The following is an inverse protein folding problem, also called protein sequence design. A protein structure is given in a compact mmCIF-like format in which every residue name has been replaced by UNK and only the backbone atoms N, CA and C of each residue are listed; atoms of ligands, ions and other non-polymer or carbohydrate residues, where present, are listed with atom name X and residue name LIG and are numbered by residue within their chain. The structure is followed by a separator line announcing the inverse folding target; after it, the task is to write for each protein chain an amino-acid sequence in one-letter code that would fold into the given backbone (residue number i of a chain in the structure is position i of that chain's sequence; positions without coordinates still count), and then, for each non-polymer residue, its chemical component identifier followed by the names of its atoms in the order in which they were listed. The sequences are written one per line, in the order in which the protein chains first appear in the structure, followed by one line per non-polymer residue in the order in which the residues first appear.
data_IF_840499863626
#
_entry.id   IF_840499863626
#
_cell.length_a   1.000
_cell.length_b   1.000
_cell.length_c   1.000
_cell.angle_alpha   90.00
_cell.angle_beta   90.00
_cell.angle_gamma   90.00
#
_symmetry.space_group_name_H-M   'P 1'
#
loop_
_entity.id
_entity.type
_entity.pdbx_description
1 polymer ?
#
# COMPACT_ATOMS: atom_id res chain seq x y z
N UNK A 1 47.74 -0.48 24.00
CA UNK A 1 48.59 -0.95 25.48
C UNK A 1 47.54 -0.09 26.74
N UNK A 2 47.04 -1.58 27.39
CA UNK A 2 45.86 -1.88 28.79
C UNK A 2 44.99 -1.52 28.32
N UNK A 3 43.89 -2.85 27.75
CA UNK A 3 42.95 -3.07 28.53
C UNK A 3 42.61 -3.28 29.94
N UNK A 4 41.47 -2.65 30.76
CA UNK A 4 41.25 -3.02 31.61
C UNK A 4 39.57 -3.59 31.69
N UNK A 5 39.03 -4.61 32.02
CA UNK A 5 37.92 -5.23 32.46
C UNK A 5 37.26 -5.11 33.70
N UNK A 6 36.41 -4.73 33.63
CA UNK A 6 35.35 -4.34 34.39
C UNK A 6 34.09 -5.23 34.55
N UNK A 7 34.54 -6.58 35.38
CA UNK A 7 33.23 -7.18 35.81
C UNK A 7 32.37 -6.58 36.90
N UNK A 8 31.04 -6.49 36.52
CA UNK A 8 29.78 -6.23 37.58
C UNK A 8 28.94 -7.24 37.39
N UNK A 9 29.02 -7.80 38.24
CA UNK A 9 27.68 -8.98 38.72
C UNK A 9 26.49 -8.21 38.93
N UNK A 10 25.97 -8.01 38.45
CA UNK A 10 24.47 -7.83 39.02
C UNK A 10 23.11 -8.92 38.66
N UNK A 11 22.85 -9.65 39.54
CA UNK A 11 21.38 -10.43 39.45
C UNK A 11 20.63 -9.96 38.94
N UNK A 12 20.09 -10.02 37.73
CA UNK A 12 18.92 -9.44 37.07
C UNK A 12 17.65 -10.36 37.53
N UNK A 13 16.66 -10.33 38.56
CA UNK A 13 15.78 -11.18 39.12
C UNK A 13 14.62 -10.83 37.90
N UNK A 14 14.69 -12.35 37.41
CA UNK A 14 13.38 -12.67 36.35
C UNK A 14 12.31 -12.38 37.06
N UNK A 15 11.58 -11.21 37.07
CA UNK A 15 10.41 -10.74 37.13
C UNK A 15 9.37 -11.80 36.64
N UNK A 16 8.87 -13.31 36.63
CA UNK A 16 8.04 -14.20 35.85
C UNK A 16 6.50 -13.31 35.93
N UNK A 17 6.68 -13.11 34.16
CA UNK A 17 5.18 -12.48 34.05
C UNK A 17 3.79 -13.61 33.72
N UNK A 18 3.50 -13.53 34.92
CA UNK A 18 1.75 -14.39 34.75
C UNK A 18 1.32 -14.17 33.31
N UNK A 19 0.79 -15.23 32.80
CA UNK A 19 0.25 -15.23 31.96
C UNK A 19 -1.43 -14.78 32.12
N UNK A 20 -2.14 -14.21 31.79
CA UNK A 20 -3.64 -14.10 32.27
C UNK A 20 -4.11 -15.14 32.04
N UNK A 21 -5.30 -15.75 32.87
CA UNK A 21 -5.88 -16.72 32.86
C UNK A 21 -7.27 -16.77 32.03
N UNK A 22 -7.51 -15.87 31.13
CA UNK A 22 -8.44 -15.70 30.20
C UNK A 22 -8.00 -16.23 29.10
N UNK A 23 -6.62 -16.44 28.70
CA UNK A 23 -6.75 -17.28 27.30
C UNK A 23 -7.43 -18.65 27.38
N UNK A 24 -7.26 -19.57 28.81
CA UNK A 24 -7.32 -20.72 28.86
C UNK A 24 -8.77 -21.08 29.13
N UNK A 25 -9.52 -20.15 29.53
CA UNK A 25 -11.24 -20.58 29.12
C UNK A 25 -11.69 -20.55 28.05
N UNK A 26 -11.06 -19.53 26.89
CA UNK A 26 -11.86 -19.71 25.60
C UNK A 26 -11.69 -21.18 24.57
N UNK A 27 -10.43 -21.57 24.79
CA UNK A 27 -10.00 -22.83 24.48
C UNK A 27 -11.10 -24.45 24.87
N UNK A 28 -11.31 -23.79 26.32
CA UNK A 28 -12.04 -25.02 26.56
C UNK A 28 -13.22 -24.97 26.27
N UNK A 29 -14.18 -24.23 26.04
CA UNK A 29 -15.55 -24.01 25.56
C UNK A 29 -15.31 -24.40 23.54
N UNK A 30 -14.58 -24.87 23.22
CA UNK A 30 -14.67 -24.81 21.62
C UNK A 30 -14.75 -26.27 21.55
N UNK A 31 -14.20 -27.34 22.71
CA UNK A 31 -14.06 -28.81 22.51
C UNK A 31 -15.62 -29.78 23.01
N UNK A 32 -16.68 -28.89 23.50
CA UNK A 32 -17.91 -29.48 24.34
C UNK A 32 -18.64 -29.64 22.90
N UNK A 33 -18.70 -29.02 22.10
CA UNK A 33 -19.88 -29.77 20.71
C UNK A 33 -19.85 -30.58 20.15
N UNK A 34 -20.33 -31.74 20.70
CA UNK A 34 -20.20 -33.27 20.44
C UNK A 34 -21.30 -33.22 18.71
N UNK A 35 -21.06 -33.94 17.85
CA UNK A 35 -21.59 -34.05 16.45
C UNK A 35 -22.92 -35.01 17.11
N UNK A 36 -24.21 -34.27 16.83
CA UNK A 36 -25.75 -34.49 16.34
C UNK A 36 -25.61 -34.69 15.02
N UNK A 37 -25.08 -36.23 14.51
CA UNK A 37 -25.78 -36.31 13.15
C UNK A 37 -27.38 -36.67 12.98
N UNK A 38 -27.68 -36.38 12.11
CA UNK A 38 -29.16 -35.57 11.23
C UNK A 38 -28.97 -36.22 10.56
N UNK A 39 -29.04 -37.23 9.96
CA UNK A 39 -29.38 -37.75 8.31
C UNK A 39 -30.80 -36.83 7.78
N UNK A 40 -30.56 -36.47 6.86
CA UNK A 40 -31.99 -35.51 6.42
C UNK A 40 -31.73 -35.83 5.04
N UNK A 41 -32.30 -36.60 4.48
CA UNK A 41 -32.34 -36.73 2.55
C UNK A 41 -32.68 -35.76 2.13
N UNK A 42 -32.02 -36.15 0.68
CA UNK A 42 -32.07 -34.99 -0.55
C UNK A 42 -33.16 -34.44 -0.93
N UNK A 43 -32.81 -33.10 -0.99
CA UNK A 43 -34.07 -32.12 -1.95
C UNK A 43 -32.94 -31.55 -2.34
N UNK A 44 -32.45 -30.98 -3.55
CA UNK A 44 -31.24 -30.69 -4.16
C UNK A 44 -31.97 -28.32 -3.67
N UNK A 45 -30.87 -28.60 -3.00
CA UNK A 45 -30.88 -27.04 -2.32
C UNK A 45 -29.40 -26.83 -3.27
N UNK A 46 -29.79 -25.78 -4.43
CA UNK A 46 -28.77 -25.01 -4.96
C UNK A 46 -27.69 -24.27 -4.06
N UNK A 47 -26.69 -24.49 -3.77
CA UNK A 47 -26.15 -23.96 -2.85
C UNK A 47 -25.61 -22.46 -3.73
N UNK A 48 -26.20 -21.75 -3.20
CA UNK A 48 -26.20 -19.83 -3.19
C UNK A 48 -24.77 -19.61 -2.58
N UNK A 49 -23.46 -19.56 -3.82
CA UNK A 49 -22.77 -19.53 -3.12
C UNK A 49 -22.57 -17.84 -2.68
N UNK A 50 -23.00 -17.68 -1.21
CA UNK A 50 -22.43 -16.80 -0.10
C UNK A 50 -21.24 -15.26 -1.03
N UNK A 51 -21.98 -15.10 -1.71
CA UNK A 51 -20.64 -14.27 -2.46
C UNK A 51 -20.48 -13.03 -1.28
N UNK A 52 -19.53 -13.08 -0.21
CA UNK A 52 -18.92 -12.63 0.76
C UNK A 52 -18.90 -11.04 0.43
N UNK A 53 -19.61 -10.12 -0.39
CA UNK A 53 -19.09 -9.06 -0.82
C UNK A 53 -18.95 -8.10 0.72
N UNK A 54 -17.68 -7.46 0.41
CA UNK A 54 -17.27 -6.79 1.63
C UNK A 54 -17.99 -5.61 1.32
N UNK A 55 -17.86 -4.80 1.86
CA UNK A 55 -18.86 -3.44 1.30
C UNK A 55 -17.48 -2.45 0.20
N UNK A 56 -18.02 -2.01 -0.61
CA UNK A 56 -16.66 -1.67 -1.57
C UNK A 56 -16.37 -0.14 -0.82
N UNK A 57 -14.65 -0.40 -0.73
CA UNK A 57 -14.13 0.51 0.01
C UNK A 57 -14.71 1.95 -0.27
N UNK A 58 -14.72 3.15 0.51
CA UNK A 58 -15.23 4.14 0.49
C UNK A 58 -14.02 5.27 0.60
N UNK A 59 -13.31 6.09 -0.34
CA UNK A 59 -12.57 6.66 -0.07
C UNK A 59 -12.66 8.00 1.08
N UNK A 60 -11.59 8.26 2.14
CA UNK A 60 -11.86 8.77 3.43
C UNK A 60 -11.49 10.55 3.27
N UNK A 61 -10.41 10.20 2.53
CA UNK A 61 -9.62 11.80 1.72
C UNK A 61 -10.18 12.44 0.76
N UNK A 62 -10.36 11.44 -0.08
CA UNK A 62 -10.21 12.19 -2.17
C UNK A 62 -11.83 12.11 -2.06
N UNK A 63 -12.67 13.09 -2.90
CA UNK A 63 -13.41 13.20 -4.03
C UNK A 63 -13.82 12.16 -4.41
N UNK A 64 -15.09 12.16 -5.13
CA UNK A 64 -15.31 11.00 -5.84
C UNK A 64 -14.84 11.39 -7.67
N UNK A 65 -14.44 12.33 -7.91
CA UNK A 65 -14.17 12.36 -8.67
C UNK A 65 -12.66 12.51 -8.75
N UNK A 66 -11.66 12.75 -7.45
CA UNK A 66 -10.26 13.03 -7.48
C UNK A 66 -9.64 11.72 -7.32
N UNK A 67 -10.67 10.87 -6.46
CA UNK A 67 -10.86 8.90 -6.71
C UNK A 67 -11.00 8.74 -8.07
N UNK A 68 -11.97 8.73 -9.05
CA UNK A 68 -11.64 7.99 -10.40
C UNK A 68 -10.70 8.37 -10.80
N UNK A 69 -10.09 10.01 -11.00
CA UNK A 69 -9.13 9.97 -11.40
C UNK A 69 -7.44 8.93 -10.68
N UNK A 70 -7.36 8.97 -9.64
CA UNK A 70 -6.34 8.38 -8.76
C UNK A 70 -6.72 7.05 -9.75
N UNK A 71 -7.76 6.36 -9.54
CA UNK A 71 -7.82 5.13 -9.61
C UNK A 71 -7.14 4.72 -11.60
N UNK A 72 -7.63 5.58 -12.41
CA UNK A 72 -7.43 5.77 -13.79
C UNK A 72 -5.86 5.98 -13.91
N UNK A 73 -5.21 6.87 -13.16
CA UNK A 73 -3.33 6.89 -13.20
C UNK A 73 -2.82 5.53 -12.38
N UNK A 74 -3.14 5.36 -11.39
CA UNK A 74 -2.41 4.18 -11.05
C UNK A 74 -2.82 2.74 -11.60
N UNK A 75 -3.59 2.27 -11.96
CA UNK A 75 -4.06 1.41 -13.29
C UNK A 75 -3.06 1.76 -14.21
N UNK A 76 -2.89 2.55 -15.18
CA UNK A 76 -1.92 2.93 -15.95
C UNK A 76 -0.18 2.68 -15.72
N UNK A 77 -0.07 3.32 -14.16
CA UNK A 77 1.56 2.94 -14.19
C UNK A 77 1.43 1.38 -13.84
N UNK A 78 0.89 0.72 -12.94
CA UNK A 78 0.80 -0.81 -13.31
C UNK A 78 -0.35 -1.58 -13.56
N UNK A 79 -0.69 -2.04 -14.66
CA UNK A 79 -1.76 -2.69 -15.40
C UNK A 79 -2.00 -3.64 -14.86
N UNK A 80 -3.10 -4.96 -15.06
CA UNK A 80 -3.27 -5.84 -14.67
C UNK A 80 -2.56 -6.92 -15.79
N UNK A 81 -1.61 -7.93 -15.59
CA UNK A 81 -0.96 -8.63 -17.00
C UNK A 81 -1.15 -9.64 -16.93
N UNK A 82 -0.31 -10.89 -17.61
CA UNK A 82 -0.03 -12.45 -17.72
C UNK A 82 0.42 -12.69 -16.40
N UNK A 83 1.41 -11.61 -16.11
CA UNK A 83 3.09 -11.66 -14.86
C UNK A 83 2.08 -11.46 -13.71
N UNK A 84 0.78 -10.87 -13.15
CA UNK A 84 0.30 -10.80 -12.12
C UNK A 84 -0.90 -9.50 -12.13
N UNK A 85 -1.49 -9.27 -10.63
CA UNK A 85 -2.38 -8.26 -10.49
C UNK A 85 -2.16 -6.95 -10.51
N UNK A 86 -2.84 -5.90 -11.60
CA UNK A 86 -2.65 -4.15 -11.56
C UNK A 86 -3.12 -4.20 -9.98
N UNK A 87 -2.35 -2.52 -10.06
CA UNK A 87 -2.23 -1.51 -9.37
C UNK A 87 -3.99 -1.39 -8.69
N UNK A 88 -5.03 -1.36 -9.69
CA UNK A 88 -6.09 -1.54 -9.18
C UNK A 88 -6.80 -2.33 -7.92
N UNK A 89 -6.49 -3.77 -8.25
CA UNK A 89 -6.33 -5.15 -7.70
C UNK A 89 -5.88 -5.52 -6.63
N UNK A 90 -4.67 -5.11 -6.86
CA UNK A 90 -3.85 -4.93 -5.50
C UNK A 90 -4.27 -4.00 -4.14
N UNK A 91 -5.18 -3.09 -4.78
CA UNK A 91 -5.83 -2.27 -3.84
C UNK A 91 -5.24 -0.88 -3.63
N UNK A 92 -4.19 -0.21 -4.40
CA UNK A 92 -3.10 0.61 -4.50
C UNK A 92 -3.53 1.83 -4.24
N UNK A 93 -4.80 2.51 -4.67
CA UNK A 93 -5.71 3.62 -4.39
C UNK A 93 -5.96 3.62 -3.30
N UNK A 94 -6.92 2.40 -2.48
CA UNK A 94 -7.04 2.35 -1.00
C UNK A 94 -5.87 2.63 -0.13
N UNK A 95 -4.41 2.29 -0.77
CA UNK A 95 -3.43 2.54 0.05
C UNK A 95 -3.40 4.17 0.16
N UNK A 96 -3.26 4.62 -1.02
CA UNK A 96 -2.73 6.31 -0.94
C UNK A 96 -3.81 7.07 -0.37
N UNK A 97 -4.77 6.56 -0.30
CA UNK A 97 -6.53 7.08 0.02
C UNK A 97 -5.77 7.41 2.08
N UNK A 98 -5.57 5.83 2.47
CA UNK A 98 -5.61 6.13 3.79
C UNK A 98 -4.12 6.57 4.81
N UNK A 99 -3.23 6.54 3.55
CA UNK A 99 -2.08 7.44 4.06
C UNK A 99 -2.17 9.12 3.77
N UNK A 100 -3.42 9.74 3.31
CA UNK A 100 -3.79 10.85 3.48
C UNK A 100 -4.22 11.24 4.88
N UNK A 101 -4.37 10.41 5.46
CA UNK A 101 -5.26 10.43 6.75
C UNK A 101 -3.72 9.91 8.21
N UNK A 102 -2.38 9.82 7.38
CA UNK A 102 -1.47 9.66 8.32
C UNK A 102 -0.28 10.80 8.28
N UNK A 103 0.08 10.90 9.55
CA UNK A 103 1.30 11.97 9.91
C UNK A 103 2.29 12.34 8.42
N UNK A 104 2.54 11.66 7.45
CA UNK A 104 3.02 11.76 6.13
C UNK A 104 2.56 12.50 5.44
N UNK A 105 1.03 12.24 5.39
CA UNK A 105 0.63 12.94 4.53
C UNK A 105 0.34 14.81 4.91
N UNK A 106 0.73 14.92 6.23
CA UNK A 106 0.76 16.25 6.50
C UNK A 106 1.97 16.56 6.76
N UNK A 107 2.94 16.09 5.85
CA UNK A 107 4.32 16.35 6.05
C UNK A 107 4.98 16.39 7.67
N UNK A 108 4.59 15.79 8.27
CA UNK A 108 5.08 15.78 9.73
C UNK A 108 6.45 14.52 9.60
N UNK A 109 6.77 14.28 8.60
CA UNK A 109 7.84 12.73 8.53
C UNK A 109 9.12 13.29 7.74
N UNK A 110 8.89 14.70 7.53
CA UNK A 110 9.80 15.49 6.58
C UNK A 110 10.07 16.66 7.15
N UNK A 111 11.40 17.03 6.43
CA UNK A 111 11.80 18.56 6.90
C UNK A 111 11.01 19.59 6.32
N UNK A 112 9.71 20.51 6.36
CA UNK A 112 8.89 20.77 6.39
C UNK A 112 9.50 22.65 6.20
N UNK A 113 10.22 22.80 6.15
CA UNK A 113 11.18 24.34 6.32
C UNK A 113 11.58 24.65 5.35
N UNK A 114 11.00 26.24 4.97
CA UNK A 114 11.88 27.00 3.89
C UNK A 114 13.13 27.52 4.21
N UNK A 115 14.19 27.83 3.40
CA UNK A 115 13.65 27.89 1.68
C UNK A 115 13.30 26.65 1.20
N UNK A 116 12.46 26.70 0.54
CA UNK A 116 12.56 25.76 -0.50
C UNK A 116 13.09 25.54 -2.44
N UNK A 117 13.45 24.71 -2.44
CA UNK A 117 14.60 25.05 -3.99
C UNK A 117 13.45 23.36 -4.88
N UNK A 118 12.72 23.59 -5.20
CA UNK A 118 12.33 22.36 -6.10
C UNK A 118 13.44 21.68 -7.10
N UNK A 119 14.27 22.88 -8.08
CA UNK A 119 14.95 22.34 -8.77
C UNK A 119 16.03 21.70 -7.93
N UNK A 120 15.78 21.43 -6.84
CA UNK A 120 17.27 21.17 -6.32
C UNK A 120 17.77 19.41 -6.82
N UNK A 121 18.56 18.78 -6.86
CA UNK A 121 18.74 17.73 -7.38
C UNK A 121 18.35 16.43 -6.23
N UNK A 122 17.49 15.25 -7.06
CA UNK A 122 16.92 14.27 -6.04
C UNK A 122 17.54 13.91 -4.79
N UNK A 123 18.50 14.15 -5.09
CA UNK A 123 19.02 13.19 -3.50
C UNK A 123 19.12 14.18 -2.61
N UNK A 124 18.82 15.73 -2.64
CA UNK A 124 18.54 16.56 -1.32
C UNK A 124 16.86 15.90 -1.09
N UNK A 125 16.44 15.15 -1.08
CA UNK A 125 14.94 14.58 -0.77
C UNK A 125 14.18 15.75 -1.84
N UNK A 126 13.08 15.52 -0.60
CA UNK A 126 11.37 16.70 -1.17
C UNK A 126 11.76 17.85 -0.84
N UNK A 127 11.66 18.76 -1.95
CA UNK A 127 12.01 20.27 -1.93
C UNK A 127 10.60 21.09 -2.25
N UNK A 128 9.41 20.82 -2.48
CA UNK A 128 8.34 21.38 -2.41
C UNK A 128 7.51 21.55 -1.55
N UNK A 129 7.27 23.35 -1.40
CA UNK A 129 6.08 23.52 0.07
C UNK A 129 5.12 22.90 0.61
N UNK A 130 4.12 22.05 -0.71
CA UNK A 130 3.16 21.23 -0.02
C UNK A 130 3.36 20.20 0.53
N UNK A 131 2.83 20.20 1.40
CA UNK A 131 2.69 18.54 2.25
C UNK A 131 1.95 17.24 0.88
N UNK A 132 2.23 16.50 1.33
CA UNK A 132 1.40 15.16 0.14
C UNK A 132 0.34 15.27 -0.21
N UNK A 133 -0.76 15.57 0.76
CA UNK A 133 -2.40 15.25 0.84
C UNK A 133 -2.71 17.08 -0.08
N UNK A 134 -2.10 17.76 0.12
CA UNK A 134 -2.04 19.28 -0.82
C UNK A 134 -1.54 19.15 -1.80
N UNK A 135 -0.49 18.67 -1.98
CA UNK A 135 -0.19 18.00 -3.80
C UNK A 135 -0.75 17.43 -4.16
N UNK A 136 -1.34 16.29 -3.52
CA UNK A 136 -2.53 15.09 -4.35
C UNK A 136 -3.67 16.23 -4.86
N UNK A 137 -4.17 16.72 -4.10
CA UNK A 137 -5.45 17.60 -4.16
C UNK A 137 -5.09 18.98 -5.66
N UNK A 138 -4.26 19.51 -4.87
CA UNK A 138 -4.04 20.41 -6.26
C UNK A 138 -3.38 19.83 -7.34
N UNK A 139 -2.79 18.88 -7.79
CA UNK A 139 -2.36 18.04 -8.69
C UNK A 139 -3.40 17.46 -9.51
N UNK A 140 -4.19 17.02 -9.03
CA UNK A 140 -5.15 16.30 -9.81
C UNK A 140 -6.27 16.96 -10.05
N UNK A 141 -6.49 18.74 -9.59
CA UNK A 141 -7.48 19.16 -10.38
C UNK A 141 -6.74 20.09 -11.34
N UNK A 142 -5.62 20.13 -11.25
CA UNK A 142 -4.83 20.86 -12.27
C UNK A 142 -4.15 19.80 -13.33
N UNK A 143 -4.48 18.61 -13.38
CA UNK A 143 -4.41 17.35 -14.01
C UNK A 143 -6.05 17.61 -15.01
N UNK A 144 -6.67 17.62 -14.03
CA UNK A 144 -8.08 17.57 -15.10
C UNK A 144 -8.69 19.04 -15.97
N UNK A 145 -7.70 20.68 -15.71
CA UNK A 145 -7.97 21.45 -16.08
C UNK A 145 -7.31 21.12 -17.69
N UNK A 146 -6.00 20.67 -17.29
CA UNK A 146 -5.30 20.70 -18.05
C UNK A 146 -5.48 19.70 -19.22
N UNK A 147 -6.20 18.66 -19.18
CA UNK A 147 -6.77 17.54 -19.90
C UNK A 147 -7.91 17.99 -20.51
N UNK A 148 -8.40 18.73 -19.53
CA UNK A 148 -10.30 19.64 -20.54
C UNK A 148 -9.57 20.33 -21.27
N UNK A 149 -8.89 21.30 -21.10
CA UNK A 149 -8.42 22.77 -21.80
C UNK A 149 -7.52 21.78 -23.51
N UNK A 150 -7.08 20.70 -23.17
CA UNK A 150 -6.11 20.28 -23.98
C UNK A 150 -6.85 19.11 -24.89
N UNK A 151 -7.89 18.16 -24.42
CA UNK A 151 -8.59 16.92 -25.23
C UNK A 151 -9.88 17.31 -25.58
N UNK A 152 -10.63 18.17 -24.25
CA UNK A 152 -11.94 18.28 -24.22
C UNK A 152 -12.47 17.65 -23.53
N UNK A 153 -11.75 16.33 -22.84
CA UNK A 153 -12.56 15.64 -22.22
C UNK A 153 -11.58 15.39 -20.58
N UNK A 154 -12.84 14.91 -19.57
CA UNK A 154 -11.88 14.38 -18.65
C UNK A 154 -11.12 13.53 -18.44
N UNK A 155 -9.98 13.34 -17.98
CA UNK A 155 -8.66 12.21 -17.94
C UNK A 155 -9.33 10.89 -17.83
N UNK A 156 -10.61 10.15 -16.88
CA UNK A 156 -10.96 9.33 -16.50
C UNK A 156 -11.74 8.81 -18.40
N UNK A 157 -12.24 9.32 -18.97
CA UNK A 157 -12.90 9.08 -20.43
C UNK A 157 -11.84 9.07 -21.40
N UNK A 158 -10.88 9.59 -21.67
CA UNK A 158 -9.52 9.00 -22.35
C UNK A 158 -9.71 7.34 -22.40
N UNK A 159 -9.13 7.22 -23.73
CA UNK A 159 -8.62 5.46 -24.25
C UNK A 159 -6.93 5.18 -23.39
N UNK A 160 -6.57 4.56 -23.39
CA UNK A 160 -5.45 3.99 -22.89
C UNK A 160 -4.00 4.55 -23.08
N UNK A 161 -4.39 4.92 -24.29
CA UNK A 161 -3.12 5.30 -25.19
C UNK A 161 -3.00 7.08 -24.92
N UNK A 162 -4.12 7.62 -24.82
CA UNK A 162 -4.14 8.83 -24.74
C UNK A 162 -3.57 9.29 -23.24
N UNK A 163 -4.44 8.67 -22.02
CA UNK A 163 -3.34 8.47 -20.49
C UNK A 163 -1.88 7.83 -20.35
N UNK A 164 -1.88 7.52 -21.28
CA UNK A 164 -0.27 7.13 -21.71
C UNK A 164 0.81 8.42 -21.68
N UNK A 165 -0.17 8.96 -22.65
CA UNK A 165 0.41 10.19 -23.38
C UNK A 165 0.64 11.45 -22.45
N UNK A 166 -0.29 11.22 -21.82
CA UNK A 166 -0.49 12.41 -20.51
C UNK A 166 0.00 12.63 -19.58
N UNK A 167 0.53 11.13 -19.05
CA UNK A 167 0.93 10.46 -17.93
C UNK A 167 2.99 10.75 -18.09
N UNK A 168 3.23 10.49 -19.46
CA UNK A 168 4.57 10.60 -19.81
C UNK A 168 4.37 11.69 -20.35
N UNK A 169 3.66 12.97 -20.67
CA UNK A 169 4.10 14.37 -19.73
C UNK A 169 4.06 14.92 -18.61
N UNK A 170 3.67 14.15 -17.78
CA UNK A 170 3.71 14.59 -16.09
C UNK A 170 5.08 14.51 -16.15
N UNK A 171 5.71 13.07 -16.60
CA UNK A 171 6.95 12.84 -16.33
C UNK A 171 7.90 13.68 -16.95
N UNK A 172 7.83 13.87 -17.84
CA UNK A 172 8.93 14.80 -18.89
C UNK A 172 8.74 16.42 -18.40
N UNK A 173 7.44 16.50 -17.30
CA UNK A 173 7.65 17.55 -17.37
C UNK A 173 6.37 19.01 -18.18
N UNK A 174 6.38 18.25 -19.17
CA UNK A 174 5.73 18.95 -20.48
C UNK A 174 4.10 19.67 -20.05
N UNK A 175 3.48 19.01 -19.38
CA UNK A 175 1.64 19.19 -18.85
C UNK A 175 2.25 19.98 -17.69
N UNK A 176 1.81 21.25 -18.17
CA UNK A 176 1.70 22.68 -16.78
C UNK A 176 0.22 22.12 -15.82
N UNK A 177 0.37 21.61 -14.93
CA UNK A 177 -1.24 21.11 -13.87
C UNK A 177 -0.92 22.21 -12.88
N UNK A 178 -0.87 23.86 -13.13
CA UNK A 178 -1.17 24.49 -12.25
C UNK A 178 0.02 24.93 -11.56
N UNK A 179 -0.13 25.00 -9.86
CA UNK A 179 1.15 25.41 -9.40
C UNK A 179 1.98 24.25 -9.05
N UNK A 180 1.93 23.15 -9.42
CA UNK A 180 2.29 21.91 -8.91
C UNK A 180 3.62 21.46 -10.01
N UNK A 181 4.91 21.45 -9.33
CA UNK A 181 5.50 20.61 -11.04
C UNK A 181 5.16 19.75 -11.30
N UNK A 182 5.14 19.48 -12.55
CA UNK A 182 4.36 18.66 -12.75
C UNK A 182 5.32 17.09 -12.56
N UNK A 183 6.98 17.14 -12.43
CA UNK A 183 7.82 16.03 -12.33
C UNK A 183 7.03 15.75 -10.79
N UNK A 184 7.49 16.64 -9.63
CA UNK A 184 7.08 16.72 -8.48
C UNK A 184 5.92 15.88 -8.16
N UNK A 185 4.79 16.19 -9.10
CA UNK A 185 4.01 14.84 -8.49
C UNK A 185 3.81 13.62 -9.21
N UNK A 186 4.19 13.37 -10.44
CA UNK A 186 4.61 12.50 -10.90
C UNK A 186 5.39 11.20 -10.40
N UNK A 187 6.61 11.93 -9.70
CA UNK A 187 7.42 10.95 -8.84
C UNK A 187 6.77 10.37 -7.55
N UNK A 188 6.14 11.09 -6.96
CA UNK A 188 5.22 11.21 -5.81
C UNK A 188 4.04 10.07 -5.98
N UNK A 189 3.43 10.43 -7.25
CA UNK A 189 2.23 9.24 -7.59
C UNK A 189 3.17 8.02 -8.04
N UNK A 190 4.02 8.15 -8.36
CA UNK A 190 4.94 6.64 -8.67
C UNK A 190 5.44 6.31 -7.44
N UNK A 191 5.99 6.93 -6.65
CA UNK A 191 6.73 6.26 -5.27
C UNK A 191 5.12 5.52 -4.57
N UNK A 192 4.57 6.65 -4.55
CA UNK A 192 2.94 6.08 -3.58
C UNK A 192 2.53 4.66 -4.10
N UNK A 193 2.71 4.90 -5.71
CA UNK A 193 1.77 3.30 -6.22
C UNK A 193 2.62 2.30 -5.57
N UNK A 194 4.25 2.41 -6.29
CA UNK A 194 5.17 1.52 -5.51
C UNK A 194 5.21 1.18 -4.08
N UNK A 195 4.77 1.74 -3.17
CA UNK A 195 5.05 1.72 -1.79
C UNK A 195 3.58 0.40 -1.52
N UNK A 196 2.34 1.40 -2.38
CA UNK A 196 1.05 0.72 -1.96
C UNK A 196 1.19 -0.91 -2.62
N UNK A 197 1.73 -1.06 -3.77
CA UNK A 197 1.84 -2.29 -4.31
C UNK A 197 2.57 -3.22 -3.70
N UNK A 198 3.85 -2.87 -3.16
CA UNK A 198 3.95 -3.70 -2.65
C UNK A 198 4.62 -3.96 -1.20
N UNK A 199 3.58 -2.86 -0.55
CA UNK A 199 3.10 -3.02 1.00
C UNK A 199 3.22 -4.38 1.71
N UNK A 200 3.19 -4.36 3.23
CA UNK A 200 2.60 -5.61 3.87
C UNK A 200 0.77 -4.99 3.45
N UNK A 201 -0.12 -6.47 3.88
CA UNK A 201 -1.65 -5.87 3.18
C UNK A 201 -2.33 -5.05 4.53
N UNK A 202 -1.92 -5.02 5.57
CA UNK A 202 -1.99 -4.58 6.85
C UNK A 202 -2.22 -3.14 6.67
N UNK A 203 -1.73 -2.27 5.85
CA UNK A 203 -1.34 -1.30 4.86
C UNK A 203 -2.75 -0.65 4.19
N UNK A 204 -3.26 -1.52 3.47
CA UNK A 204 -4.31 -1.31 2.61
C UNK A 204 -4.21 -1.75 1.41
N UNK A 205 -3.09 -1.61 1.08
CA UNK A 205 -2.30 -2.29 -0.62
C UNK A 205 -2.19 -3.64 -0.45
N UNK A 206 -1.56 -4.16 -1.69
CA UNK A 206 -0.66 -5.30 -1.85
C UNK A 206 -1.84 -6.44 -1.38
N UNK A 207 -3.26 -6.98 -1.78
CA UNK A 207 -4.60 -7.15 -1.62
C UNK A 207 -3.80 -8.69 -1.42
N UNK A 208 -3.95 -9.72 -0.31
CA UNK A 208 -3.66 -10.77 -0.58
C UNK A 208 -2.51 -11.64 -1.12
N UNK A 209 -1.81 -10.06 -0.56
CA UNK A 209 -0.25 -10.37 -0.90
C UNK A 209 0.42 -10.87 -2.23
N UNK A 210 -0.81 -10.08 -3.20
CA UNK A 210 -0.35 -10.30 -4.88
C UNK A 210 0.81 -10.26 -5.48
N UNK A 211 1.36 -9.28 -5.14
CA UNK A 211 2.38 -8.92 -5.56
C UNK A 211 4.09 -9.66 -4.90
N UNK A 212 3.87 -9.98 -3.74
CA UNK A 212 4.19 -10.54 -3.07
C UNK A 212 4.67 -11.85 -3.46
N UNK A 213 3.84 -12.84 -4.16
CA UNK A 213 3.70 -14.10 -4.53
C UNK A 213 4.17 -13.61 -5.90
N UNK A 214 3.82 -12.85 -7.01
CA UNK A 214 4.48 -12.72 -8.25
C UNK A 214 5.96 -12.52 -7.75
N UNK A 215 6.47 -12.04 -6.96
CA UNK A 215 8.10 -11.85 -6.96
C UNK A 215 8.79 -12.55 -6.17
N UNK A 216 7.98 -13.93 -5.58
CA UNK A 216 8.45 -14.28 -4.36
C UNK A 216 9.08 -14.10 -3.30
N UNK A 217 8.51 -12.59 -2.85
CA UNK A 217 8.76 -12.38 -1.68
C UNK A 217 8.21 -13.19 -0.73
N UNK A 218 8.65 -13.95 0.64
CA UNK A 218 8.62 -14.54 1.38
C UNK A 218 7.57 -13.57 3.07
N UNK A 219 7.67 -12.41 2.32
CA UNK A 219 6.78 -11.63 3.48
C UNK A 219 7.73 -11.04 5.25
N UNK A 220 6.67 -10.86 6.16
CA UNK A 220 7.41 -11.15 7.28
C UNK A 220 7.74 -12.03 8.06
N UNK A 221 8.92 -12.53 8.28
CA UNK A 221 9.31 -13.04 9.11
C UNK A 221 10.14 -13.07 10.06
N UNK A 222 10.12 -13.95 11.36
CA UNK A 222 11.13 -13.67 12.14
C UNK A 222 12.84 -13.72 12.40
N UNK A 223 13.10 -14.74 11.32
CA UNK A 223 14.33 -14.78 10.35
C UNK A 223 14.56 -15.31 9.51
N UNK A 224 15.86 -15.60 8.81
CA UNK A 224 15.79 -16.19 7.32
C UNK A 224 17.07 -17.32 7.74
N UNK A 225 17.84 -17.01 8.70
CA UNK A 225 19.25 -17.61 8.69
C UNK A 225 19.44 -19.56 7.98
N UNK A 226 18.19 -20.06 8.01
CA UNK A 226 18.39 -21.39 7.53
C UNK A 226 18.25 -20.79 5.55
N UNK A 227 18.06 -19.83 4.96
CA UNK A 227 18.06 -19.59 3.93
C UNK A 227 19.46 -19.03 3.49
N UNK A 228 19.85 -18.16 4.26
CA UNK A 228 21.29 -17.26 4.08
C UNK A 228 21.91 -17.73 2.80
N UNK A 229 22.31 -19.46 2.66
CA UNK A 229 23.24 -19.73 1.35
C UNK A 229 22.05 -20.31 0.48
N UNK A 230 20.80 -20.14 0.63
CA UNK A 230 20.13 -20.91 -0.47
C UNK A 230 19.86 -20.03 -2.03
N UNK A 231 21.06 -19.59 -2.35
CA UNK A 231 20.91 -18.90 -3.51
C UNK A 231 20.08 -19.10 -4.91
N UNK A 232 19.70 -18.01 -5.13
CA UNK A 232 18.38 -18.56 -6.34
C UNK A 232 17.45 -19.32 -6.36
N UNK A 233 17.58 -20.20 -5.15
CA UNK A 233 15.93 -20.95 -4.95
C UNK A 233 15.27 -20.44 -4.75
N UNK A 234 14.15 -20.58 -4.99
CA UNK A 234 12.34 -20.31 -4.19
C UNK A 234 12.25 -20.77 -3.29
N UNK A 235 11.99 -19.98 -2.41
CA UNK A 235 11.66 -19.82 -0.65
C UNK A 235 10.05 -20.93 -0.93
N UNK A 236 10.17 -22.25 -0.03
CA UNK A 236 9.02 -22.84 0.14
C UNK A 236 7.72 -22.62 0.25
N UNK A 237 7.80 -21.66 1.47
CA UNK A 237 6.50 -20.97 2.54
C UNK A 237 5.49 -20.06 2.12
N UNK A 238 4.52 -19.84 1.59
CA UNK A 238 3.80 -18.80 1.43
C UNK A 238 4.24 -17.11 1.82
N UNK A 239 3.96 -16.26 1.17
CA UNK A 239 4.24 -14.90 2.28
C UNK A 239 3.01 -15.17 3.09
N UNK A 240 4.05 -13.92 4.32
CA UNK A 240 3.10 -13.79 5.53
C UNK A 240 3.42 -12.09 5.85
N UNK A 241 2.28 -12.01 5.86
CA UNK A 241 1.65 -10.46 6.78
C UNK A 241 2.50 -10.30 8.04
N UNK A 242 2.45 -9.13 8.53
CA UNK A 242 2.73 -8.81 10.08
C UNK A 242 1.57 -8.63 11.10
N UNK A 243 0.37 -8.84 10.34
CA UNK A 243 -0.80 -8.71 10.81
C UNK A 243 -0.99 -10.15 11.29
#
# INVERSE_FOLDING_TARGET
MYIRYYKSNKRVLMKTIGISPHRRSFLRKAVTAGPAVALVAAAGVGVAASSNTQPAYRPAYFTAAEWATLQALVDRLIPANSDGPGALEAGVHEFIDLQMNTPYAYGKLWFMQAPFVPESPPEFGYQFHMAPRDLYRSALAGLEHAVQAKLGKAFTTLDAAQKDAVIGELEQGTLAIGAVPPKTFFGQLLQNTREGYFSDPVHGGNKDMAAWKMINFPGARADYMDWVEQYGKHYPLPPASIA
#
